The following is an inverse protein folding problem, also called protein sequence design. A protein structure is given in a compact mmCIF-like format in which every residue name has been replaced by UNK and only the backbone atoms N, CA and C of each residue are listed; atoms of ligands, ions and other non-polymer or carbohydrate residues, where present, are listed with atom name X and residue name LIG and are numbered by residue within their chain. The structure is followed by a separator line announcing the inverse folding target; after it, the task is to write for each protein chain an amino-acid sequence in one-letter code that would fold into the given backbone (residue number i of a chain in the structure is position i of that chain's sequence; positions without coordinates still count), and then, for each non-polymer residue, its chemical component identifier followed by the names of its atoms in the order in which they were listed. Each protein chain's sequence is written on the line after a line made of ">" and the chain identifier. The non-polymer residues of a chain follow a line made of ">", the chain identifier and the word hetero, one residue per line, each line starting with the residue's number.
data_IF_198110456263
#
_entry.id   IF_198110456263
#
_cell.length_a   1.000
_cell.length_b   1.000
_cell.length_c   1.000
_cell.angle_alpha   90.00
_cell.angle_beta   90.00
_cell.angle_gamma   90.00
#
_symmetry.space_group_name_H-M   'P 1'
#
loop_
_entity.id
_entity.type
_entity.pdbx_description
1 polymer ?
#
# COMPACT_ATOMS: atom_id res chain seq x y z
N UNK A 1 16.35 15.21 -6.80
CA UNK A 1 17.07 15.84 -8.30
C UNK A 1 16.52 14.53 -9.16
N UNK A 2 16.80 13.55 -9.13
CA UNK A 2 16.86 12.29 -10.30
C UNK A 2 15.33 11.63 -10.05
N UNK A 3 15.19 11.83 -8.46
CA UNK A 3 13.67 10.77 -7.69
C UNK A 3 12.72 12.36 -8.39
N UNK A 4 12.69 13.66 -8.34
CA UNK A 4 11.83 14.51 -8.16
C UNK A 4 11.89 14.77 -10.32
N UNK A 5 12.09 14.17 -11.06
CA UNK A 5 11.83 13.90 -12.16
C UNK A 5 12.69 14.84 -13.41
N UNK A 6 13.55 15.54 -12.39
CA UNK A 6 14.59 16.65 -13.13
C UNK A 6 15.64 16.35 -14.12
N UNK A 7 15.91 15.03 -13.78
CA UNK A 7 17.28 14.02 -14.72
C UNK A 7 16.17 12.75 -14.96
N UNK A 8 16.58 13.11 -16.67
CA UNK A 8 15.69 11.89 -17.66
C UNK A 8 15.99 10.50 -16.54
N UNK A 9 14.89 9.38 -16.75
CA UNK A 9 14.47 8.29 -16.16
C UNK A 9 15.75 7.00 -16.88
N UNK A 10 15.96 7.33 -17.91
CA UNK A 10 17.46 7.04 -18.56
C UNK A 10 18.54 6.79 -17.67
N UNK A 11 18.82 7.77 -16.82
CA UNK A 11 20.21 7.75 -15.96
C UNK A 11 19.76 6.88 -14.72
N UNK A 12 18.78 6.59 -13.75
CA UNK A 12 18.53 5.58 -13.00
C UNK A 12 18.47 4.36 -13.32
N UNK A 13 18.46 3.65 -14.72
CA UNK A 13 19.10 2.20 -14.99
C UNK A 13 20.42 1.52 -13.94
N UNK A 14 20.13 0.55 -13.34
CA UNK A 14 20.89 -0.48 -12.46
C UNK A 14 21.73 -1.08 -13.66
N UNK A 15 22.86 -0.70 -13.04
CA UNK A 15 23.77 -2.33 -13.60
C UNK A 15 23.50 -3.71 -13.60
N UNK A 16 23.26 -3.86 -14.59
CA UNK A 16 22.50 -5.61 -14.83
C UNK A 16 23.05 -6.91 -13.72
N UNK A 17 24.38 -6.67 -13.45
CA UNK A 17 24.80 -6.98 -12.29
C UNK A 17 25.60 -6.97 -10.81
N UNK A 18 25.31 -5.26 -10.83
CA UNK A 18 25.93 -5.26 -9.64
C UNK A 18 24.65 -3.80 -8.46
N UNK A 19 23.23 -3.58 -9.64
CA UNK A 19 22.82 -2.58 -9.32
C UNK A 19 23.09 -1.13 -9.19
N UNK A 20 24.13 -0.57 -9.28
CA UNK A 20 25.45 0.40 -9.46
C UNK A 20 23.79 1.51 -10.49
N UNK A 21 23.85 2.52 -10.35
CA UNK A 21 23.22 3.61 -11.38
C UNK A 21 25.20 3.90 -12.21
N UNK A 22 25.15 2.94 -12.83
CA UNK A 22 26.64 3.46 -13.59
C UNK A 22 26.40 4.27 -14.41
N UNK A 23 25.48 5.02 -15.02
CA UNK A 23 25.23 6.04 -15.67
C UNK A 23 25.49 7.71 -15.44
N UNK A 24 24.93 7.95 -14.29
CA UNK A 24 25.22 9.03 -13.24
C UNK A 24 26.92 8.84 -12.70
N UNK A 25 27.17 7.66 -12.29
CA UNK A 25 28.64 7.24 -11.87
C UNK A 25 29.57 8.06 -13.28
N UNK A 26 28.80 7.61 -14.57
CA UNK A 26 29.97 8.01 -15.83
C UNK A 26 30.04 9.32 -16.23
N UNK A 27 28.56 9.78 -15.77
CA UNK A 27 28.25 11.23 -15.84
C UNK A 27 29.17 12.25 -15.35
N UNK A 28 29.18 11.75 -13.89
CA UNK A 28 29.61 12.67 -12.77
C UNK A 28 31.58 12.79 -12.97
N UNK A 29 31.99 11.71 -13.56
CA UNK A 29 33.38 11.35 -14.27
C UNK A 29 33.49 11.98 -15.24
N UNK A 30 32.60 12.31 -16.33
CA UNK A 30 32.71 13.10 -17.54
C UNK A 30 32.69 14.34 -17.34
N UNK A 31 32.04 15.04 -16.28
CA UNK A 31 31.53 16.27 -15.56
C UNK A 31 32.77 16.54 -15.35
N UNK A 32 33.85 15.49 -14.27
CA UNK A 32 35.03 15.82 -13.35
C UNK A 32 35.63 16.27 -14.08
N UNK A 33 36.45 15.53 -15.79
CA UNK A 33 37.04 15.55 -16.58
C UNK A 33 36.92 16.90 -17.28
N UNK A 34 35.66 17.59 -17.67
CA UNK A 34 35.32 18.02 -18.56
C UNK A 34 35.86 19.33 -17.37
N UNK A 35 35.46 19.76 -16.53
CA UNK A 35 36.09 20.91 -15.52
C UNK A 35 37.50 20.64 -15.14
N UNK A 36 38.10 19.95 -14.89
CA UNK A 36 39.54 19.59 -14.89
C UNK A 36 39.93 20.19 -16.23
N UNK A 37 39.44 20.08 -17.70
CA UNK A 37 39.86 20.13 -19.07
C UNK A 37 39.72 21.93 -19.15
N UNK A 38 38.17 22.52 -18.46
CA UNK A 38 37.69 23.58 -18.42
C UNK A 38 38.78 24.43 -17.86
N UNK A 39 38.96 24.03 -16.51
CA UNK A 39 39.98 25.23 -15.36
C UNK A 39 41.26 24.88 -16.09
N UNK A 40 41.96 24.55 -17.18
CA UNK A 40 43.16 24.28 -17.32
C UNK A 40 43.83 23.67 -16.28
N UNK A 41 43.21 23.26 -15.39
CA UNK A 41 43.69 22.10 -14.17
C UNK A 41 44.55 23.24 -12.97
N UNK A 42 43.61 24.88 -12.76
CA UNK A 42 44.08 25.85 -12.10
C UNK A 42 43.23 25.73 -10.55
N UNK A 43 44.14 25.08 -9.63
CA UNK A 43 43.60 24.54 -8.35
C UNK A 43 42.69 25.99 -7.76
N UNK A 44 42.99 26.80 -7.96
CA UNK A 44 42.96 28.18 -6.95
C UNK A 44 41.08 28.48 -7.47
N UNK A 45 41.21 28.21 -8.48
CA UNK A 45 39.67 28.23 -9.48
C UNK A 45 38.97 27.42 -9.16
N UNK A 46 39.45 26.34 -9.03
CA UNK A 46 38.62 24.55 -8.52
C UNK A 46 38.38 25.33 -7.18
N UNK A 47 38.99 25.43 -6.33
CA UNK A 47 38.84 25.39 -5.04
C UNK A 47 38.07 26.73 -4.71
N UNK A 48 38.08 27.71 -5.61
CA UNK A 48 37.25 28.96 -5.18
C UNK A 48 35.23 28.43 -5.57
N UNK A 49 35.48 27.77 -6.54
CA UNK A 49 34.34 27.09 -7.12
C UNK A 49 33.76 25.93 -6.56
N UNK A 50 34.42 25.55 -5.20
CA UNK A 50 34.17 24.40 -3.99
C UNK A 50 33.48 25.03 -3.05
N UNK A 51 34.36 25.85 -2.79
CA UNK A 51 33.70 26.62 -1.55
C UNK A 51 32.94 27.52 -1.80
N UNK A 52 32.47 28.33 -2.83
CA UNK A 52 31.38 28.75 -3.44
C UNK A 52 29.96 28.23 -3.54
N UNK A 53 29.88 26.91 -3.86
CA UNK A 53 28.94 25.31 -3.76
C UNK A 53 28.81 25.39 -2.64
N UNK A 54 29.74 25.13 -1.76
CA UNK A 54 30.07 24.45 -0.11
C UNK A 54 28.78 25.68 0.88
N UNK A 55 29.45 26.57 0.81
CA UNK A 55 28.85 27.78 1.52
C UNK A 55 27.39 28.34 1.28
N UNK A 56 27.24 28.21 -0.32
CA UNK A 56 25.89 28.88 -0.64
C UNK A 56 24.98 27.39 -0.46
N UNK A 57 25.66 26.62 -0.51
CA UNK A 57 24.46 25.14 -0.35
C UNK A 57 24.41 25.13 1.71
N UNK A 58 25.28 24.94 2.11
CA UNK A 58 24.93 25.67 3.89
C UNK A 58 24.07 26.25 4.26
N UNK A 59 24.03 28.00 3.39
CA UNK A 59 23.31 28.79 3.90
C UNK A 59 22.07 28.93 3.54
N UNK A 60 21.69 28.27 1.91
CA UNK A 60 20.31 27.58 1.99
C UNK A 60 19.36 26.86 2.85
N UNK A 61 20.65 25.36 3.01
CA UNK A 61 19.86 24.43 4.08
C UNK A 61 19.56 24.85 4.93
N UNK A 62 20.45 25.50 6.03
CA UNK A 62 19.84 26.65 7.11
C UNK A 62 18.72 27.20 6.82
N UNK A 63 19.07 28.01 5.84
CA UNK A 63 17.31 29.09 5.56
C UNK A 63 15.97 28.16 5.77
N UNK A 64 16.56 27.26 4.84
CA UNK A 64 15.23 25.97 4.53
C UNK A 64 14.59 25.56 6.38
N UNK A 65 15.83 25.01 6.76
CA UNK A 65 15.38 23.97 8.23
C UNK A 65 14.81 25.41 8.96
N UNK A 66 15.01 26.60 8.80
CA UNK A 66 14.95 27.55 9.63
C UNK A 66 13.02 28.69 9.34
N UNK A 67 12.89 27.78 7.91
CA UNK A 67 11.93 28.62 7.35
C UNK A 67 10.43 27.28 7.84
N UNK A 68 10.78 25.87 7.55
CA UNK A 68 10.35 25.18 8.00
C UNK A 68 10.11 24.62 9.43
N UNK A 69 11.23 25.42 10.35
CA UNK A 69 11.19 25.43 11.88
C UNK A 69 9.41 26.29 11.92
N UNK A 70 9.37 27.44 11.39
CA UNK A 70 8.12 28.07 11.41
C UNK A 70 6.75 27.92 10.44
N UNK A 71 6.99 27.11 9.70
CA UNK A 71 5.81 26.77 8.95
C UNK A 71 5.48 25.14 9.08
N UNK A 72 5.99 24.46 10.08
CA UNK A 72 5.53 23.38 10.07
C UNK A 72 6.49 22.98 11.56
N UNK A 73 5.54 22.85 12.62
CA UNK A 73 5.95 23.02 14.02
C UNK A 73 5.65 21.51 14.37
N UNK A 74 6.66 19.96 13.49
CA UNK A 74 6.37 18.57 13.88
C UNK A 74 6.97 18.56 15.33
N UNK A 75 6.80 17.67 16.02
CA UNK A 75 7.26 17.07 17.64
C UNK A 75 8.94 16.18 16.80
N UNK A 76 10.03 16.82 16.24
CA UNK A 76 11.11 16.21 15.79
C UNK A 76 12.25 15.82 17.52
N UNK A 77 13.01 14.60 16.92
CA UNK A 77 13.48 14.24 17.47
C UNK A 77 14.78 14.48 18.06
N UNK A 78 15.16 15.40 17.21
CA UNK A 78 16.66 16.08 17.27
C UNK A 78 16.25 17.54 17.26
N UNK A 79 16.71 18.13 18.24
CA UNK A 79 16.46 19.65 17.66
C UNK A 79 18.14 20.33 18.21
N UNK A 80 18.48 21.50 17.95
CA UNK A 80 19.87 21.80 17.56
C UNK A 80 19.31 22.55 19.11
N UNK A 81 20.94 22.40 20.02
CA UNK A 81 20.78 23.32 21.81
C UNK A 81 20.56 24.43 21.33
N UNK A 82 19.83 25.39 22.67
CA UNK A 82 19.92 26.96 22.40
C UNK A 82 18.48 27.10 22.08
N UNK A 83 17.44 26.36 22.35
CA UNK A 83 16.21 26.40 22.33
C UNK A 83 15.63 27.21 23.21
N UNK A 84 14.90 28.73 23.43
CA UNK A 84 14.07 29.33 24.17
C UNK A 84 12.63 28.91 24.03
N UNK A 85 11.65 28.31 25.21
CA UNK A 85 10.48 28.40 25.73
C UNK A 85 9.83 29.23 26.05
N UNK A 86 9.12 30.36 24.94
CA UNK A 86 8.39 31.45 25.61
C UNK A 86 7.07 31.62 25.42
N UNK A 87 6.14 31.13 26.25
CA UNK A 87 4.52 31.34 26.15
C UNK A 87 4.42 30.04 25.21
N UNK A 88 4.90 29.12 25.92
CA UNK A 88 4.57 27.32 24.89
C UNK A 88 4.53 27.68 23.35
N UNK A 89 5.60 28.52 22.87
CA UNK A 89 6.72 28.77 21.44
C UNK A 89 7.41 28.40 21.65
N UNK A 90 8.91 27.15 20.89
CA UNK A 90 9.97 26.94 20.56
C UNK A 90 10.79 28.20 19.95
N UNK A 91 11.36 29.17 20.38
CA UNK A 91 12.05 30.00 19.64
C UNK A 91 13.33 29.51 19.27
N UNK A 92 13.95 28.97 18.02
CA UNK A 92 15.02 28.28 17.72
C UNK A 92 16.15 28.89 17.33
N UNK A 93 16.24 30.03 18.85
CA UNK A 93 17.97 30.94 18.75
C UNK A 93 19.42 30.16 18.02
N UNK A 94 19.38 29.00 18.80
CA UNK A 94 20.68 28.26 18.38
C UNK A 94 20.62 28.01 16.71
N UNK A 95 19.74 27.42 16.19
CA UNK A 95 19.27 27.20 14.78
C UNK A 95 19.57 29.01 14.02
N UNK A 96 18.66 29.74 14.44
CA UNK A 96 18.87 31.40 14.07
C UNK A 96 20.27 31.82 14.29
N UNK A 97 21.05 31.87 15.25
CA UNK A 97 22.17 31.85 15.36
C UNK A 97 23.20 31.54 13.88
N UNK A 98 23.35 30.07 13.68
CA UNK A 98 24.44 28.93 13.31
C UNK A 98 23.59 29.65 11.43
N UNK A 99 22.28 30.13 11.40
CA UNK A 99 22.12 30.09 10.04
C UNK A 99 22.61 32.19 9.84
N UNK A 100 22.67 32.67 10.84
CA UNK A 100 22.83 34.05 10.51
C UNK A 100 24.56 33.79 10.29
N UNK A 101 25.35 33.47 11.36
CA UNK A 101 26.55 33.41 10.71
C UNK A 101 26.82 32.62 9.16
N UNK A 102 26.48 31.72 8.91
CA UNK A 102 26.57 30.23 7.46
C UNK A 102 26.47 31.99 6.82
N UNK A 103 25.18 32.56 6.87
CA UNK A 103 24.81 33.50 5.67
C UNK A 103 25.53 34.61 5.49
N UNK A 104 26.16 35.30 6.52
CA UNK A 104 27.09 36.62 6.96
C UNK A 104 28.36 35.85 5.88
N UNK A 105 28.50 34.65 6.14
CA UNK A 105 29.92 34.08 5.53
C UNK A 105 29.79 33.92 4.36
N UNK A 106 28.47 33.76 3.69
CA UNK A 106 28.36 33.61 2.62
C UNK A 106 28.16 34.91 1.46
N UNK A 107 27.44 35.85 2.37
CA UNK A 107 27.78 37.07 1.56
C UNK A 107 28.90 37.89 1.71
N UNK A 108 29.44 38.12 2.85
CA UNK A 108 31.05 38.06 2.81
C UNK A 108 31.92 37.68 1.89
N UNK A 109 32.09 36.35 1.43
CA UNK A 109 32.66 35.36 0.25
C UNK A 109 32.04 35.91 -0.95
N UNK A 110 30.75 36.10 -0.92
CA UNK A 110 30.54 36.22 -2.75
C UNK A 110 30.65 38.11 -2.75
N UNK A 111 31.14 38.85 -2.14
CA UNK A 111 31.62 40.28 -2.33
C UNK A 111 33.48 40.70 -1.87
N UNK A 112 34.09 39.56 -1.53
CA UNK A 112 34.87 39.45 -1.08
C UNK A 112 35.77 38.52 -2.26
N UNK A 113 35.68 37.67 -2.82
CA UNK A 113 36.20 36.46 -3.53
C UNK A 113 35.27 36.86 -4.72
N UNK A 114 35.95 37.34 -5.58
CA UNK A 114 35.05 38.37 -7.20
C UNK A 114 35.42 37.00 -8.27
N UNK A 115 36.86 36.04 -8.06
CA UNK A 115 36.68 35.06 -9.00
C UNK A 115 35.94 33.96 -8.93
N UNK A 116 35.68 33.23 -7.68
CA UNK A 116 35.10 32.72 -7.05
C UNK A 116 33.73 32.88 -7.45
N UNK A 117 33.10 33.95 -7.25
CA UNK A 117 31.72 34.62 -7.47
C UNK A 117 31.50 34.38 -8.91
N UNK A 118 32.21 34.87 -10.05
CA UNK A 118 31.66 35.42 -11.32
C UNK A 118 31.99 33.47 -11.08
N UNK A 119 32.80 32.71 -11.10
CA UNK A 119 32.94 31.33 -11.64
C UNK A 119 31.71 30.62 -10.99
N UNK A 120 31.21 30.86 -10.26
CA UNK A 120 30.19 30.05 -9.26
C UNK A 120 28.84 30.69 -9.88
N UNK A 121 28.44 31.71 -9.95
CA UNK A 121 27.29 32.98 -10.46
C UNK A 121 27.26 31.92 -11.69
N UNK A 122 28.29 31.96 -12.74
CA UNK A 122 27.82 31.04 -14.35
C UNK A 122 27.83 29.81 -14.60
N UNK A 123 28.24 29.06 -12.99
CA UNK A 123 28.31 27.60 -13.15
C UNK A 123 26.75 27.50 -13.14
N UNK A 124 26.58 28.17 -11.83
CA UNK A 124 25.05 28.41 -11.29
C UNK A 124 23.76 28.59 -12.58
N UNK A 125 23.86 29.55 -13.06
CA UNK A 125 23.31 29.76 -14.51
C UNK A 125 23.09 28.75 -15.28
N UNK A 126 24.09 28.62 -15.50
CA UNK A 126 24.46 27.49 -16.73
C UNK A 126 23.51 25.96 -16.26
N UNK A 127 24.25 25.38 -15.23
CA UNK A 127 23.14 24.42 -14.43
C UNK A 127 21.32 24.40 -14.16
N UNK A 128 21.20 25.71 -13.73
CA UNK A 128 19.94 26.23 -13.96
C UNK A 128 19.04 26.19 -15.24
N UNK A 129 19.74 26.84 -16.34
CA UNK A 129 19.14 26.30 -17.57
C UNK A 129 19.27 25.02 -17.66
N UNK A 130 20.24 24.05 -18.00
CA UNK A 130 20.54 22.98 -18.26
C UNK A 130 19.51 21.67 -17.64
N UNK A 131 19.21 22.13 -15.82
CA UNK A 131 17.97 21.99 -15.44
C UNK A 131 16.54 22.18 -15.94
N UNK A 132 16.56 23.33 -16.23
CA UNK A 132 14.98 24.12 -16.48
C UNK A 132 14.89 23.67 -18.14
N UNK A 133 15.92 23.17 -18.74
CA UNK A 133 15.19 23.06 -19.96
C UNK A 133 15.33 21.06 -19.98
N UNK A 134 15.98 20.78 -19.45
CA UNK A 134 15.74 19.24 -19.11
C UNK A 134 14.37 18.99 -18.76
N UNK A 135 13.75 19.68 -17.58
CA UNK A 135 12.89 19.44 -17.38
C UNK A 135 11.47 19.94 -18.38
N UNK A 136 11.93 20.94 -18.52
CA UNK A 136 10.57 21.67 -19.98
C UNK A 136 10.69 20.11 -21.40
N UNK A 137 11.56 19.80 -20.93
CA UNK A 137 11.92 18.94 -22.06
C UNK A 137 11.21 17.45 -21.94
N UNK A 138 11.70 16.81 -20.57
CA UNK A 138 10.98 16.14 -20.31
C UNK A 138 9.89 16.04 -19.85
N UNK A 139 8.71 16.93 -19.29
CA UNK A 139 7.69 17.43 -19.33
C UNK A 139 7.22 17.52 -21.12
N UNK A 140 7.59 17.90 -21.83
CA UNK A 140 6.72 17.77 -23.48
C UNK A 140 7.21 16.38 -23.74
N UNK A 141 8.21 15.29 -23.15
CA UNK A 141 8.38 13.95 -23.82
C UNK A 141 6.99 13.31 -22.72
N UNK A 142 6.50 13.85 -21.64
CA UNK A 142 5.15 13.62 -20.68
C UNK A 142 4.09 13.52 -21.83
N UNK A 143 3.91 14.59 -22.38
CA UNK A 143 2.49 15.04 -22.64
C UNK A 143 1.98 13.40 -23.81
N UNK A 144 2.46 12.93 -24.64
CA UNK A 144 2.31 11.51 -25.06
C UNK A 144 1.87 9.95 -24.01
N UNK A 145 2.26 9.68 -22.92
CA UNK A 145 2.16 9.17 -21.72
C UNK A 145 1.01 9.50 -20.66
N UNK A 146 0.18 8.61 -19.93
CA UNK A 146 -0.92 9.34 -19.32
C UNK A 146 -0.12 9.61 -17.89
N UNK A 147 -0.19 11.40 -18.09
CA UNK A 147 -0.21 11.80 -16.95
C UNK A 147 -0.89 11.66 -15.99
N UNK A 148 -0.76 11.53 -15.11
CA UNK A 148 -1.68 11.18 -13.47
C UNK A 148 -0.97 10.03 -12.72
N UNK A 149 -0.18 9.11 -13.21
CA UNK A 149 0.03 8.34 -12.15
C UNK A 149 0.99 8.36 -10.89
N UNK A 150 0.51 8.62 -9.96
CA UNK A 150 1.24 8.92 -8.61
C UNK A 150 2.59 8.60 -8.10
N UNK A 151 3.31 8.97 -7.91
CA UNK A 151 4.48 8.81 -7.35
C UNK A 151 4.30 8.00 -5.61
N UNK A 152 4.05 6.60 -5.75
CA UNK A 152 3.91 5.87 -4.37
C UNK A 152 5.09 5.60 -4.02
N UNK A 153 5.89 5.80 -2.35
CA UNK A 153 6.63 5.42 -2.47
C UNK A 153 6.69 4.12 -1.55
N UNK A 154 7.17 3.02 -2.02
CA UNK A 154 6.75 1.86 -1.95
C UNK A 154 7.90 1.23 -0.61
N UNK A 155 7.62 1.24 0.86
CA UNK A 155 8.26 0.88 1.99
C UNK A 155 7.96 -0.75 1.67
N UNK A 156 9.16 -1.57 1.46
CA UNK A 156 8.99 -2.73 1.83
C UNK A 156 9.28 -3.53 2.87
N UNK A 157 8.40 -3.37 3.48
CA UNK A 157 7.77 -3.66 4.97
C UNK A 157 7.75 -5.39 5.28
N UNK A 158 8.74 -5.77 5.72
CA UNK A 158 8.76 -7.48 5.62
C UNK A 158 7.61 -7.91 6.61
N UNK A 159 7.29 -6.84 7.78
CA UNK A 159 6.58 -7.01 9.00
C UNK A 159 5.35 -6.85 8.58
N UNK A 160 4.45 -7.12 7.62
CA UNK A 160 3.19 -6.83 7.85
C UNK A 160 2.52 -6.91 8.95
N UNK A 161 1.85 -5.64 10.25
CA UNK A 161 1.56 -6.00 10.80
C UNK A 161 1.03 -4.59 10.95
N UNK A 162 -0.35 -5.01 11.56
CA UNK A 162 -1.71 -3.75 11.31
C UNK A 162 -0.94 -2.39 12.33
N UNK A 163 0.45 -2.19 13.50
CA UNK A 163 1.08 -1.49 13.63
C UNK A 163 2.41 -0.93 12.53
N UNK A 164 2.73 -1.68 11.76
CA UNK A 164 3.47 -1.40 10.59
C UNK A 164 2.79 -0.65 9.83
N UNK A 165 1.76 -0.81 9.45
CA UNK A 165 1.11 0.23 8.41
C UNK A 165 0.13 1.38 9.02
N UNK A 166 -0.05 1.66 10.13
CA UNK A 166 -0.79 2.50 10.71
C UNK A 166 -2.39 2.28 10.84
N UNK A 167 -2.65 0.87 10.60
CA UNK A 167 -4.26 1.07 10.38
C UNK A 167 -4.62 0.37 12.20
N UNK A 168 -6.02 0.50 11.87
CA UNK A 168 -6.57 -0.07 13.32
C UNK A 168 -6.89 -1.20 12.70
N UNK A 169 -6.61 -2.23 13.90
CA UNK A 169 -7.72 -3.69 14.02
C UNK A 169 -9.38 -3.09 13.81
N UNK A 170 -9.81 -4.28 13.52
CA UNK A 170 -11.27 -4.25 12.55
C UNK A 170 -11.65 -3.42 11.19
N UNK A 171 -10.31 -3.29 10.71
CA UNK A 171 -10.16 -2.62 8.95
C UNK A 171 -11.29 -3.08 7.91
N UNK A 172 -11.58 -2.46 7.23
CA UNK A 172 -11.68 -3.05 5.79
C UNK A 172 -10.84 -3.43 4.62
N UNK A 173 -10.42 -4.79 4.36
CA UNK A 173 -9.72 -4.95 3.46
C UNK A 173 -10.67 -5.32 2.03
N UNK A 174 -9.92 -4.29 1.25
CA UNK A 174 -10.35 -4.02 0.00
C UNK A 174 -9.68 -4.78 -1.21
N UNK A 175 -10.09 -5.79 -1.44
CA UNK A 175 -9.11 -6.46 -2.80
C UNK A 175 -9.68 -5.82 -3.76
N UNK A 176 -8.72 -4.90 -4.78
CA UNK A 176 -8.71 -4.64 -6.18
C UNK A 176 -8.20 -5.13 -6.80
N UNK A 177 -8.61 -5.35 -8.46
CA UNK A 177 -7.93 -5.80 -9.61
C UNK A 177 -7.45 -5.27 -10.73
N UNK A 178 -8.84 -4.63 -11.35
CA UNK A 178 -8.94 -3.62 -12.40
C UNK A 178 -9.21 -1.83 -11.90
N UNK A 179 -8.21 -1.53 -13.05
CA UNK A 179 -8.04 0.21 -12.39
C UNK A 179 -9.60 0.36 -12.41
N UNK A 180 -9.98 0.25 -14.07
CA UNK A 180 -11.64 0.69 -14.58
C UNK A 180 -12.61 -0.09 -13.60
N UNK A 181 -12.98 -0.89 -13.23
CA UNK A 181 -13.57 -1.57 -12.14
C UNK A 181 -13.76 -1.24 -10.30
N UNK A 182 -13.97 -0.24 -10.04
CA UNK A 182 -14.01 0.09 -8.53
C UNK A 182 -14.73 0.78 -8.15
N UNK A 183 -16.18 0.37 -8.50
CA UNK A 183 -17.50 0.64 -7.79
C UNK A 183 -17.87 0.23 -6.47
N UNK A 184 -17.39 -1.09 -6.42
CA UNK A 184 -17.69 -1.47 -4.83
C UNK A 184 -16.88 -0.43 -4.24
N UNK A 185 -15.44 -0.08 -4.67
CA UNK A 185 -14.52 0.54 -3.32
C UNK A 185 -15.43 2.04 -3.14
N UNK A 186 -16.25 2.61 -4.08
CA UNK A 186 -17.00 3.47 -3.93
C UNK A 186 -18.15 3.38 -3.17
N UNK A 187 -18.73 2.77 -2.82
CA UNK A 187 -19.53 2.40 -2.20
C UNK A 187 -19.21 1.69 -0.58
N UNK A 188 -18.11 1.10 -0.51
CA UNK A 188 -17.71 0.76 0.99
C UNK A 188 -17.01 2.25 1.20
N UNK A 189 -16.54 2.84 0.38
CA UNK A 189 -15.94 4.33 0.99
C UNK A 189 -17.32 5.19 1.37
N UNK A 190 -19.04 5.13 0.74
CA UNK A 190 -19.70 5.75 1.03
C UNK A 190 -20.27 5.65 2.44
N UNK A 191 -20.40 4.41 2.39
CA UNK A 191 -21.26 3.55 3.87
C UNK A 191 -20.34 3.75 4.95
N UNK A 192 -18.63 3.47 4.95
CA UNK A 192 -17.89 3.79 6.05
C UNK A 192 -17.18 4.74 6.95
N UNK A 193 -17.29 4.90 7.80
CA UNK A 193 -16.95 6.24 8.48
C UNK A 193 -15.24 5.97 8.45
N UNK A 194 -14.67 6.98 7.94
CA UNK A 194 -13.26 6.47 7.74
C UNK A 194 -12.61 7.02 9.55
N UNK A 195 -13.34 8.11 9.86
CA UNK A 195 -12.78 8.23 11.23
C UNK A 195 -12.63 7.33 12.35
N UNK A 196 -13.36 6.10 12.15
CA UNK A 196 -13.57 4.93 13.34
C UNK A 196 -12.92 3.83 12.98
N UNK A 197 -12.75 3.56 11.08
CA UNK A 197 -12.70 2.25 10.49
C UNK A 197 -11.72 2.38 9.20
N UNK A 198 -10.61 2.16 9.48
CA UNK A 198 -9.60 2.10 8.32
C UNK A 198 -10.24 1.25 7.09
N UNK A 199 -9.92 1.69 5.73
CA UNK A 199 -10.17 1.07 4.81
C UNK A 199 -8.58 1.15 4.23
N UNK A 200 -8.56 -0.49 3.71
CA UNK A 200 -7.07 -0.41 3.34
C UNK A 200 -7.37 -0.94 2.02
N UNK A 201 -6.64 -0.75 0.99
CA UNK A 201 -6.90 -1.30 -0.26
C UNK A 201 -5.75 -1.84 -1.02
N UNK A 202 -5.91 -3.08 -1.18
CA UNK A 202 -4.91 -3.73 -1.25
C UNK A 202 -4.79 -4.71 -2.99
N UNK A 203 -3.63 -4.69 -3.64
CA UNK A 203 -3.45 -5.52 -4.56
C UNK A 203 -2.43 -6.72 -4.28
N UNK A 204 -3.15 -7.92 -5.17
CA UNK A 204 -2.05 -9.27 -5.04
C UNK A 204 -1.15 -9.68 -6.31
N UNK A 205 -0.06 -9.24 -6.01
CA UNK A 205 0.77 -9.87 -7.47
C UNK A 205 1.32 -11.21 -7.26
N UNK A 206 0.97 -11.90 -8.50
CA UNK A 206 0.73 -13.91 -8.54
C UNK A 206 2.35 -13.32 -9.33
N UNK A 207 3.19 -13.97 -8.42
CA UNK A 207 4.63 -14.84 -9.22
C UNK A 207 4.31 -16.40 -9.54
N UNK A 208 4.80 -16.77 -10.68
CA UNK A 208 4.83 -17.96 -11.39
C UNK A 208 6.21 -18.31 -10.99
N UNK A 209 6.33 -19.12 -9.96
CA UNK A 209 7.31 -20.15 -9.00
C UNK A 209 8.56 -20.29 -10.39
N UNK A 210 9.07 -19.21 -11.19
CA UNK A 210 10.51 -19.62 -11.74
C UNK A 210 11.48 -20.25 -10.92
N UNK A 211 12.12 -21.49 -10.82
CA UNK A 211 12.87 -22.00 -9.80
C UNK A 211 14.56 -20.77 -10.18
N UNK A 212 14.76 -19.31 -9.66
CA UNK A 212 16.13 -19.03 -9.53
C UNK A 212 16.34 -20.00 -8.32
N UNK A 213 17.53 -20.02 -8.44
CA UNK A 213 18.27 -20.84 -7.43
C UNK A 213 19.27 -19.58 -6.76
N UNK A 214 18.74 -18.95 -5.90
CA UNK A 214 19.38 -17.96 -5.16
C UNK A 214 18.08 -18.20 -4.17
N UNK A 215 19.07 -18.37 -2.92
CA UNK A 215 18.23 -18.41 -1.68
C UNK A 215 17.71 -17.19 -0.73
N UNK A 216 17.96 -16.19 -1.49
CA UNK A 216 17.64 -14.55 -0.73
C UNK A 216 15.95 -14.12 -1.19
N UNK A 217 15.28 -14.43 -0.03
CA UNK A 217 13.68 -14.53 0.18
C UNK A 217 13.48 -12.68 0.41
N UNK A 218 14.61 -12.12 -0.31
CA UNK A 218 14.73 -10.56 0.01
C UNK A 218 14.04 -10.00 -1.95
N UNK A 219 12.87 -9.70 -1.92
CA UNK A 219 12.20 -9.28 -2.94
C UNK A 219 12.33 -7.59 -3.36
N UNK A 220 13.07 -7.60 -4.37
CA UNK A 220 13.40 -5.62 -4.27
C UNK A 220 12.28 -5.08 -4.64
N UNK A 221 12.32 -4.13 -3.64
CA UNK A 221 10.47 -3.33 -3.67
C UNK A 221 9.87 -2.42 -5.06
N UNK A 222 10.74 -2.26 -6.26
CA UNK A 222 10.85 -1.77 -7.33
C UNK A 222 10.39 -2.97 -7.87
N UNK A 223 10.63 -3.76 -7.89
CA UNK A 223 10.61 -5.20 -8.58
C UNK A 223 8.65 -5.21 -8.09
N UNK A 224 8.52 -5.39 -7.04
CA UNK A 224 7.16 -5.22 -6.55
C UNK A 224 5.61 -4.52 -6.97
N UNK A 225 5.96 -3.21 -7.29
CA UNK A 225 5.49 -2.15 -7.71
C UNK A 225 5.66 -2.18 -9.35
N UNK A 226 4.54 -2.24 -10.30
CA UNK A 226 4.89 -2.14 -11.55
C UNK A 226 3.99 -1.05 -11.98
N UNK A 227 4.18 -0.62 -13.52
CA UNK A 227 3.22 0.69 -14.14
C UNK A 227 1.97 -0.16 -13.59
N UNK A 228 2.03 -1.36 -14.02
CA UNK A 228 -0.09 -1.84 -13.90
C UNK A 228 -0.06 -1.47 -12.00
N UNK A 229 0.81 -1.87 -11.03
CA UNK A 229 0.11 -1.54 -9.43
C UNK A 229 -0.29 -0.06 -9.09
N UNK A 230 0.73 1.15 -10.01
CA UNK A 230 0.58 2.52 -10.44
C UNK A 230 -0.64 2.68 -10.70
N UNK A 231 -1.05 2.70 -11.74
CA UNK A 231 -2.38 2.87 -12.48
C UNK A 231 -3.16 2.42 -11.96
N UNK A 232 -3.57 1.24 -11.07
CA UNK A 232 -4.48 0.82 -10.28
C UNK A 232 -4.68 1.95 -8.57
N UNK A 233 -4.04 2.18 -8.26
CA UNK A 233 -3.72 2.87 -7.03
C UNK A 233 -3.79 4.11 -7.05
N UNK A 234 -3.32 5.05 -8.65
CA UNK A 234 -3.64 6.41 -9.51
C UNK A 234 -5.36 5.95 -9.10
N UNK A 235 -5.81 5.23 -9.83
CA UNK A 235 -7.73 5.00 -9.82
C UNK A 235 -7.88 4.99 -8.44
N UNK A 236 -7.65 4.50 -7.44
CA UNK A 236 -8.10 4.06 -6.34
C UNK A 236 -7.45 5.53 -5.58
N UNK A 237 -7.07 6.00 -5.63
CA UNK A 237 -6.42 7.57 -4.78
C UNK A 237 -8.10 8.52 -5.63
N UNK A 238 -8.01 8.17 -6.84
CA UNK A 238 -8.87 9.70 -7.29
C UNK A 238 -10.25 9.38 -6.99
N UNK A 239 -10.43 8.01 -6.76
CA UNK A 239 -12.34 7.17 -6.29
C UNK A 239 -12.03 7.64 -4.39
N UNK A 240 -10.58 7.75 -4.02
CA UNK A 240 -10.66 8.02 -2.20
C UNK A 240 -11.28 9.85 -2.56
N UNK A 241 -10.46 10.12 -2.92
CA UNK A 241 -10.42 11.61 -3.22
C UNK A 241 -11.69 12.29 -3.37
N UNK A 242 -12.39 11.31 -4.13
CA UNK A 242 -13.73 12.09 -4.76
C UNK A 242 -15.03 12.10 -3.89
N UNK A 243 -14.62 11.02 -2.86
CA UNK A 243 -15.77 10.67 -1.47
C UNK A 243 -14.79 11.55 -0.28
N UNK A 244 -13.82 12.07 -0.47
CA UNK A 244 -13.57 12.42 0.37
C UNK A 244 -13.15 11.79 1.41
N UNK A 245 -12.30 10.45 1.77
CA UNK A 245 -12.20 9.35 2.28
C UNK A 245 -10.68 8.92 2.54
N UNK A 246 -9.79 9.12 3.50
CA UNK A 246 -8.36 8.29 3.12
C UNK A 246 -8.39 6.66 3.13
N UNK A 247 -7.79 6.36 2.74
CA UNK A 247 -7.11 4.56 2.11
C UNK A 247 -6.00 4.30 2.42
N UNK A 248 -5.76 3.20 2.65
CA UNK A 248 -3.90 2.88 2.76
C UNK A 248 -4.17 1.79 1.87
N UNK A 249 -2.75 2.20 1.48
CA UNK A 249 -2.54 1.30 -0.27
C UNK A 249 -1.47 0.04 0.31
N UNK A 250 -1.80 -1.27 -0.24
CA UNK A 250 -0.66 -2.18 -0.21
C UNK A 250 -0.55 -3.37 -1.31
N UNK A 251 0.27 -3.65 -1.70
CA UNK A 251 0.74 -4.31 -2.15
C UNK A 251 1.13 -5.85 -1.92
N UNK A 252 0.57 -6.87 -2.38
CA UNK A 252 1.21 -8.02 -1.47
C UNK A 252 1.40 -8.95 -2.88
N UNK A 253 2.84 -9.52 -2.65
CA UNK A 253 3.12 -11.17 -3.35
C UNK A 253 2.27 -12.22 -2.97
N UNK A 254 1.99 -13.03 -4.04
CA UNK A 254 1.48 -13.79 -3.40
C UNK A 254 1.75 -15.04 -4.75
N UNK A 255 1.38 -16.33 -4.50
CA UNK A 255 1.38 -17.68 -5.45
C UNK A 255 -0.12 -17.38 -5.47
N UNK A 256 -0.77 -17.43 -4.58
CA UNK A 256 -2.81 -18.23 -4.80
C UNK A 256 -3.04 -16.15 -3.94
N UNK A 257 -4.43 -15.58 -4.84
CA UNK A 257 -4.89 -14.82 -4.51
C UNK A 257 -5.60 -14.82 -3.44
N UNK A 258 -6.67 -15.56 -3.60
CA UNK A 258 -7.68 -16.00 -1.85
C UNK A 258 -6.00 -15.93 -0.41
N UNK A 259 -5.45 -16.98 -0.70
CA UNK A 259 -4.80 -16.76 -0.16
C UNK A 259 -4.23 -15.63 0.95
N UNK A 260 -3.48 -15.07 -0.20
CA UNK A 260 -2.70 -13.58 -0.37
C UNK A 260 -3.56 -12.61 0.46
N UNK A 261 -5.42 -12.19 0.04
CA UNK A 261 -6.18 -11.71 0.45
C UNK A 261 -6.10 -12.13 2.47
N UNK A 262 -6.90 -13.51 2.36
CA UNK A 262 -6.67 -14.09 3.67
C UNK A 262 -5.74 -13.93 4.86
N UNK A 263 -4.48 -14.10 4.33
CA UNK A 263 -2.79 -13.86 5.12
C UNK A 263 -2.93 -12.38 5.56
N UNK A 264 -3.53 -11.56 4.31
CA UNK A 264 -3.33 -10.23 4.48
C UNK A 264 -4.18 -9.80 5.95
N UNK A 265 -5.59 -9.94 5.42
CA UNK A 265 -6.64 -9.93 6.27
C UNK A 265 -6.57 -10.91 7.72
N UNK A 266 -5.62 -11.53 8.08
CA UNK A 266 -5.50 -11.98 9.21
C UNK A 266 -4.29 -11.16 9.87
N UNK A 267 -3.54 -10.72 9.03
CA UNK A 267 -1.97 -10.08 9.59
C UNK A 267 -2.90 -8.67 10.06
N UNK A 268 -4.20 -7.81 9.43
CA UNK A 268 -4.21 -6.48 9.77
C UNK A 268 -5.62 -6.55 10.70
N UNK A 269 -5.67 -7.94 11.02
CA UNK A 269 -7.20 -8.10 11.91
C UNK A 269 -8.06 -7.32 11.06
N UNK A 270 -8.43 -7.62 9.96
CA UNK A 270 -9.37 -6.82 9.21
C UNK A 270 -11.16 -7.65 9.94
N UNK A 271 -12.20 -7.00 9.81
CA UNK A 271 -13.18 -7.54 9.81
C UNK A 271 -13.79 -8.12 8.98
N UNK A 272 -13.70 -7.09 7.59
CA UNK A 272 -14.16 -7.55 6.61
C UNK A 272 -13.38 -7.47 5.55
N UNK A 273 -13.97 -8.64 4.58
CA UNK A 273 -13.39 -8.46 3.12
C UNK A 273 -14.09 -8.01 1.91
N UNK A 274 -13.32 -7.25 1.09
CA UNK A 274 -14.69 -6.98 -0.29
C UNK A 274 -13.75 -6.60 -1.24
N UNK A 275 -14.57 -7.28 -2.28
CA UNK A 275 -13.71 -7.64 -3.70
C UNK A 275 -15.40 -7.62 -4.79
N UNK A 276 -14.81 -7.04 -5.49
CA UNK A 276 -15.77 -7.01 -6.77
C UNK A 276 -15.78 -8.54 -7.38
N UNK A 277 -17.09 -8.82 -8.15
CA UNK A 277 -17.19 -10.20 -8.83
C UNK A 277 -15.99 -10.43 -10.01
N UNK A 278 -15.13 -11.97 -9.76
CA UNK A 278 -14.28 -11.81 -10.37
C UNK A 278 -15.46 -12.17 -11.87
N UNK A 279 -14.20 -11.96 -13.45
CA UNK A 279 -15.04 -12.39 -14.59
C UNK A 279 -14.94 -13.73 -15.18
N UNK A 280 -14.32 -14.49 -13.96
CA UNK A 280 -14.51 -15.70 -14.63
C UNK A 280 -15.42 -17.03 -13.91
N UNK A 281 -15.44 -16.18 -12.28
CA UNK A 281 -15.90 -17.06 -11.22
C UNK A 281 -17.75 -16.47 -10.59
N UNK A 282 -18.00 -17.46 -10.68
CA UNK A 282 -19.45 -16.90 -9.74
C UNK A 282 -19.35 -16.13 -8.65
N UNK A 283 -20.02 -15.15 -8.07
CA UNK A 283 -19.87 -14.97 -6.51
C UNK A 283 -20.15 -16.71 -5.03
N UNK A 284 -20.19 -17.39 -5.52
CA UNK A 284 -20.46 -18.23 -5.13
C UNK A 284 -18.95 -19.42 -5.26
N UNK A 285 -18.61 -19.49 -6.58
CA UNK A 285 -17.18 -20.53 -6.44
C UNK A 285 -15.97 -19.16 -5.90
N UNK A 286 -16.66 -17.89 -5.81
CA UNK A 286 -15.12 -16.90 -5.00
C UNK A 286 -15.51 -16.99 -3.73
N UNK A 287 -16.66 -16.92 -2.84
CA UNK A 287 -17.04 -16.90 -1.58
C UNK A 287 -16.30 -18.82 -1.57
N UNK A 288 -16.81 -20.24 -1.89
CA UNK A 288 -15.64 -21.11 -1.76
C UNK A 288 -14.48 -20.94 -1.70
N UNK A 289 -13.92 -20.78 -3.06
CA UNK A 289 -12.60 -20.74 -2.74
C UNK A 289 -11.40 -19.61 -1.48
N UNK A 290 -12.55 -18.82 -1.37
CA UNK A 290 -11.98 -17.94 -0.21
C UNK A 290 -12.50 -18.28 1.02
N UNK A 291 -13.47 -19.28 1.59
CA UNK A 291 -13.44 -19.84 2.39
C UNK A 291 -12.45 -21.06 2.44
N UNK A 292 -11.73 -21.73 1.34
CA UNK A 292 -10.85 -22.53 1.54
C UNK A 292 -9.89 -22.42 2.38
N UNK A 293 -9.22 -21.13 1.42
CA UNK A 293 -8.15 -20.46 1.91
C UNK A 293 -7.92 -19.83 3.22
N UNK A 294 -9.46 -19.47 3.88
CA UNK A 294 -9.54 -19.67 5.23
C UNK A 294 -9.11 -20.61 5.93
N UNK A 295 -9.94 -21.96 5.13
CA UNK A 295 -9.61 -23.30 6.02
C UNK A 295 -7.72 -23.57 6.29
N UNK A 296 -7.03 -22.88 5.76
CA UNK A 296 -6.03 -23.12 5.12
C UNK A 296 -4.61 -22.10 6.35
N UNK A 297 -5.39 -21.15 6.41
CA UNK A 297 -4.97 -20.27 8.02
C UNK A 297 -4.57 -20.98 9.05
N UNK A 298 -3.54 -20.54 9.90
CA UNK A 298 -2.92 -20.93 11.08
C UNK A 298 -4.03 -20.48 12.17
N UNK A 299 -3.71 -20.52 12.83
CA UNK A 299 -4.90 -20.10 14.11
C UNK A 299 -3.66 -18.84 14.62
N UNK A 300 -4.35 -18.04 15.40
CA UNK A 300 -5.48 -18.11 15.29
C UNK A 300 -6.22 -18.12 14.24
N UNK A 301 -7.28 -18.50 13.66
CA UNK A 301 -8.37 -17.74 12.47
C UNK A 301 -9.40 -16.62 12.03
N UNK A 302 -9.30 -15.63 11.96
CA UNK A 302 -10.38 -14.83 12.42
C UNK A 302 -11.71 -14.79 11.80
N UNK A 303 -12.56 -14.25 12.20
CA UNK A 303 -13.68 -13.82 12.22
C UNK A 303 -14.33 -12.91 11.24
N UNK A 304 -14.20 -13.10 10.21
CA UNK A 304 -14.98 -11.93 9.21
C UNK A 304 -15.17 -12.57 7.66
N UNK A 305 -15.86 -11.46 7.16
CA UNK A 305 -17.37 -11.63 6.45
C UNK A 305 -16.55 -11.12 4.97
N UNK A 306 -16.65 -12.00 4.29
CA UNK A 306 -16.36 -11.81 2.51
C UNK A 306 -17.69 -11.22 2.03
N UNK A 307 -17.34 -10.26 1.25
CA UNK A 307 -18.89 -9.45 0.66
C UNK A 307 -18.38 -9.41 -1.02
N UNK A 308 -18.98 -10.11 -2.09
CA UNK A 308 -18.64 -9.91 -3.23
C UNK A 308 -19.69 -8.71 -4.07
N UNK A 309 -18.92 -8.00 -4.62
CA UNK A 309 -20.21 -7.09 -5.40
C UNK A 309 -20.22 -7.27 -7.13
N UNK A 310 -21.22 -7.50 -7.05
CA UNK A 310 -21.73 -7.85 -8.75
C UNK A 310 -21.31 -6.28 -9.23
N UNK A 311 -21.57 -6.55 -10.75
CA UNK A 311 -21.38 -5.12 -11.27
C UNK A 311 -22.42 -3.79 -11.39
N UNK A 312 -23.59 -4.63 -10.68
CA UNK A 312 -24.72 -3.25 -10.85
C UNK A 312 -25.19 -2.90 -9.02
N UNK A 313 -23.79 -3.94 -8.14
CA UNK A 313 -23.45 -3.45 -7.21
C UNK A 313 -24.29 -4.10 -5.90
N UNK A 314 -24.90 -5.48 -6.61
CA UNK A 314 -25.94 -6.24 -5.64
C UNK A 314 -24.56 -6.94 -4.69
N UNK A 315 -24.72 -7.57 -3.28
CA UNK A 315 -23.62 -7.56 -2.24
C UNK A 315 -24.06 -8.98 -2.13
N UNK A 316 -22.78 -9.94 -2.31
CA UNK A 316 -23.34 -11.38 -1.70
C UNK A 316 -22.22 -11.34 -0.78
N UNK A 317 -23.04 -11.59 1.24
CA UNK A 317 -22.63 -11.72 2.26
C UNK A 317 -21.83 -13.57 2.32
N UNK A 318 -20.87 -13.43 2.50
CA UNK A 318 -20.26 -15.30 3.09
C UNK A 318 -19.72 -14.67 4.35
N UNK A 319 -19.82 -15.47 5.39
CA UNK A 319 -19.94 -15.85 6.68
C UNK A 319 -18.52 -16.86 6.92
N UNK A 320 -17.04 -16.56 6.61
CA UNK A 320 -16.08 -17.19 6.75
C UNK A 320 -15.81 -17.91 8.28
N UNK A 321 -15.48 -19.30 7.91
CA UNK A 321 -14.88 -20.33 9.17
C UNK A 321 -16.45 -20.46 9.87
N UNK A 322 -16.54 -21.14 11.55
CA UNK A 322 -17.54 -21.65 11.97
C UNK A 322 -18.47 -20.38 12.66
N UNK A 323 -19.84 -20.24 12.00
CA UNK A 323 -21.01 -19.38 12.58
C UNK A 323 -22.12 -20.10 12.45
N UNK A 324 -23.18 -19.52 13.39
CA UNK A 324 -24.31 -19.92 13.43
C UNK A 324 -25.22 -19.27 12.05
N UNK A 325 -25.45 -20.81 11.32
CA UNK A 325 -26.36 -20.66 9.80
C UNK A 325 -27.53 -19.68 10.29
N UNK A 326 -27.87 -18.96 9.57
CA UNK A 326 -29.28 -18.40 9.04
C UNK A 326 -30.58 -19.60 9.02
N UNK A 327 -31.30 -19.40 9.62
CA UNK A 327 -32.09 -20.79 9.24
C UNK A 327 -33.34 -20.42 8.47
N UNK A 328 -34.18 -20.89 7.60
CA UNK A 328 -35.30 -20.93 6.79
C UNK A 328 -36.44 -20.95 7.99
N UNK A 329 -37.47 -20.08 7.47
CA UNK A 329 -38.80 -20.18 8.61
C UNK A 329 -39.65 -21.65 8.43
N UNK A 330 -39.50 -22.60 7.71
CA UNK A 330 -39.68 -23.81 7.21
C UNK A 330 -38.58 -24.55 7.58
N UNK A 331 -37.39 -24.16 7.61
CA UNK A 331 -36.75 -25.28 8.44
C UNK A 331 -36.54 -25.04 9.87
N UNK A 332 -36.78 -24.28 10.51
CA UNK A 332 -37.38 -23.86 12.16
C UNK A 332 -38.56 -24.68 12.51
N UNK A 333 -39.79 -24.43 11.20
CA UNK A 333 -40.88 -25.85 11.55
C UNK A 333 -40.33 -27.00 11.69
N UNK A 334 -39.76 -27.24 10.61
CA UNK A 334 -39.69 -29.20 10.35
C UNK A 334 -38.80 -29.32 11.44
N UNK A 335 -37.76 -28.73 11.76
CA UNK A 335 -36.96 -29.17 13.46
C UNK A 335 -37.85 -29.10 14.53
N UNK A 336 -38.96 -27.78 14.94
CA UNK A 336 -39.57 -28.28 15.80
C UNK A 336 -40.79 -28.87 15.62
N UNK A 337 -41.56 -29.76 14.59
CA UNK A 337 -42.06 -30.72 14.02
C UNK A 337 -41.83 -32.19 14.68
N UNK A 338 -40.47 -32.14 14.23
CA UNK A 338 -39.45 -33.46 14.67
C UNK A 338 -38.87 -33.40 15.99
N UNK A 339 -38.73 -32.34 17.18
CA UNK A 339 -39.09 -32.18 18.30
C UNK A 339 -40.15 -32.56 18.95
N UNK A 340 -41.27 -31.94 18.42
CA UNK A 340 -42.59 -32.54 18.54
C UNK A 340 -42.92 -34.17 19.01
N UNK A 341 -42.02 -34.91 17.60
CA UNK A 341 -42.31 -35.94 17.53
C UNK A 341 -41.65 -36.81 18.68
N UNK A 342 -40.53 -36.62 18.61
CA UNK A 342 -39.22 -37.47 19.52
C UNK A 342 -39.91 -37.22 21.02
N UNK A 343 -39.91 -36.12 21.43
CA UNK A 343 -40.64 -35.54 22.73
C UNK A 343 -42.06 -36.30 23.32
N UNK A 344 -42.90 -37.16 22.61
CA UNK A 344 -44.00 -37.62 22.89
C UNK A 344 -43.78 -39.16 23.88
N UNK A 345 -42.40 -39.83 23.48
CA UNK A 345 -42.03 -40.44 24.10
C UNK A 345 -41.19 -39.56 25.75
N UNK A 346 -41.93 -40.36 26.79
CA UNK A 346 -41.38 -39.67 28.05
C UNK A 346 -39.54 -39.51 28.09
N UNK A 347 -39.00 -40.76 27.88
CA UNK A 347 -37.57 -40.89 27.68
C UNK A 347 -37.09 -39.91 27.27
N UNK A 348 -37.32 -39.29 26.30
CA UNK A 348 -36.79 -37.60 25.77
C UNK A 348 -37.40 -36.46 26.26
N UNK A 349 -38.52 -36.47 27.09
CA UNK A 349 -38.81 -35.48 27.87
C UNK A 349 -38.09 -34.06 27.88
N UNK A 350 -36.42 -34.34 28.38
CA UNK A 350 -35.43 -33.38 28.20
C UNK A 350 -35.07 -32.76 27.15
N UNK A 351 -35.05 -33.34 26.20
CA UNK A 351 -35.00 -32.89 25.00
C UNK A 351 -34.71 -31.44 24.42
N UNK A 352 -34.29 -30.89 23.35
CA UNK A 352 -33.76 -29.51 22.92
C UNK A 352 -34.01 -29.99 21.79
N UNK A 353 -34.16 -28.27 20.83
CA UNK A 353 -34.01 -28.38 19.13
C UNK A 353 -32.43 -28.63 18.97
N UNK A 354 -31.54 -28.38 19.80
CA UNK A 354 -30.09 -27.81 19.15
C UNK A 354 -29.50 -29.67 19.29
N UNK A 355 -29.81 -30.66 20.18
CA UNK A 355 -30.26 -32.25 20.56
C UNK A 355 -30.47 -32.60 18.90
N UNK A 356 -31.74 -31.92 18.29
CA UNK A 356 -32.47 -32.81 17.02
C UNK A 356 -31.14 -32.09 15.87
N UNK A 357 -30.76 -31.15 16.33
CA UNK A 357 -29.65 -30.78 14.75
C UNK A 357 -28.80 -31.13 15.30
N UNK A 358 -27.94 -31.71 16.53
CA UNK A 358 -26.93 -32.33 16.50
C UNK A 358 -26.81 -33.85 15.83
N UNK A 359 -28.01 -34.62 16.40
CA UNK A 359 -28.11 -35.82 15.77
C UNK A 359 -28.86 -36.12 14.27
N UNK A 360 -28.99 -34.66 13.63
CA UNK A 360 -29.66 -34.94 12.33
C UNK A 360 -27.72 -34.89 11.50
N UNK A 361 -26.98 -33.87 12.20
CA UNK A 361 -25.59 -33.60 11.44
C UNK A 361 -24.88 -34.71 11.73
N UNK A 362 -24.69 -35.08 13.21
CA UNK A 362 -24.18 -36.90 13.10
C UNK A 362 -24.49 -37.59 11.83
N UNK A 363 -25.97 -37.53 12.11
CA UNK A 363 -26.59 -38.93 10.60
C UNK A 363 -25.92 -38.30 9.18
N UNK A 364 -26.27 -36.91 9.00
CA UNK A 364 -25.95 -36.93 7.92
C UNK A 364 -24.32 -36.78 7.12
N UNK A 365 -23.59 -36.65 8.41
CA UNK A 365 -21.88 -37.21 8.34
C UNK A 365 -21.82 -38.12 8.30
N UNK A 366 -22.35 -39.48 8.59
CA UNK A 366 -22.15 -41.13 8.85
C UNK A 366 -22.65 -41.17 7.35
N UNK A 367 -23.84 -40.48 6.74
CA UNK A 367 -24.17 -41.28 5.36
C UNK A 367 -23.26 -40.38 4.31
N UNK A 368 -23.19 -39.15 4.14
CA UNK A 368 -21.89 -38.73 3.67
C UNK A 368 -20.47 -39.54 3.45
N UNK A 369 -19.92 -40.40 4.89
CA UNK A 369 -18.71 -41.06 4.71
C UNK A 369 -19.36 -42.39 3.98
N UNK A 370 -20.74 -42.69 3.79
CA UNK A 370 -21.09 -44.53 3.25
C UNK A 370 -21.21 -44.11 2.24
N UNK A 371 -22.08 -45.26 1.45
CA UNK A 371 -22.27 -45.52 0.53
C UNK A 371 -23.71 -44.79 -0.27
N UNK A 372 -24.42 -44.18 0.55
CA UNK A 372 -25.22 -43.16 -0.26
C UNK A 372 -24.88 -41.65 -0.68
N UNK A 373 -23.67 -41.66 -0.44
CA UNK A 373 -22.84 -39.94 -0.74
C UNK A 373 -23.78 -39.15 -1.60
N UNK A 374 -23.61 -40.03 -3.08
CA UNK A 374 -24.19 -39.91 -4.14
C UNK A 374 -25.74 -39.34 -4.55
N UNK A 375 -26.44 -40.05 -4.13
CA UNK A 375 -27.62 -39.73 -3.46
C UNK A 375 -28.25 -38.73 -2.61
N UNK A 376 -27.39 -38.84 -1.93
CA UNK A 376 -27.45 -37.40 -0.76
C UNK A 376 -27.01 -35.98 -1.29
N UNK A 377 -26.24 -35.69 -2.40
CA UNK A 377 -25.48 -35.06 -3.36
C UNK A 377 -26.85 -34.54 -4.42
N UNK A 378 -27.48 -35.23 -5.15
CA UNK A 378 -28.39 -35.14 -5.59
C UNK A 378 -29.86 -34.49 -5.08
N UNK A 379 -29.89 -35.16 -3.85
CA UNK A 379 -30.94 -34.26 -2.98
C UNK A 379 -30.36 -32.64 -2.42
N UNK A 380 -29.45 -32.81 -2.37
CA UNK A 380 -29.21 -31.23 -2.09
C UNK A 380 -29.13 -30.77 -3.06
N UNK A 381 -28.52 -30.82 -4.04
CA UNK A 381 -28.85 -30.31 -5.28
C UNK A 381 -29.97 -29.73 -5.84
N UNK A 382 -30.83 -30.47 -5.41
CA UNK A 382 -32.57 -30.33 -5.68
C UNK A 382 -32.96 -28.90 -4.47
N UNK A 383 -33.07 -29.39 -3.33
CA UNK A 383 -33.05 -28.55 -2.45
C UNK A 383 -32.45 -26.67 -2.60
N UNK A 384 -31.20 -26.72 -3.04
CA UNK A 384 -30.80 -25.37 -4.02
C UNK A 384 -31.33 -24.94 -4.83
N UNK A 385 -31.89 -25.94 -5.84
CA UNK A 385 -32.73 -25.39 -7.13
C UNK A 385 -34.00 -24.79 -6.54
N UNK A 386 -34.30 -25.72 -5.33
CA UNK A 386 -35.57 -25.52 -5.12
C UNK A 386 -35.65 -23.90 -4.28
N UNK A 387 -35.00 -23.40 -3.99
CA UNK A 387 -34.72 -22.57 -3.27
C UNK A 387 -34.29 -20.97 -3.93
N UNK A 388 -33.88 -21.07 -4.85
CA UNK A 388 -33.88 -19.90 -6.06
C UNK A 388 -35.34 -19.59 -6.62
#
# INVERSE_FOLDING_TARGET
>A
LAEDGVLTPALQKPHHHYGTTYRIVNLIVAMQLLTIIATWGNVFLLAGLYAFGVIWSFSLMSLAVLVLRYKEPVRREWKVPGNLTLFGKEIPLGLVAISMVLFMTAIVNFFTKYEATIAGVTFSAVFFFVFTYSERHAARARKGRPEGLEQFRVYGNQELGSGAMGVRPGNILVAVRDPRNLHYLRTVLRNTDTAKQDVVVMSARLYHREHSFSGSTVFDASQIFDHYEQELFTAVVAVAEKEGKPVSLLVVPGTDVFEAIMVTAQRLASSRIVCGRSNKLTADEQGKLTGDAWERLPEPRPRLTLVVYEPDSTAHEYLLGPHAPRMRPQDVNLMHKVWLDLTRDPRFAGAHHYHVVALALEQLQRELKGGTRDELLDKLEKEIHESE
#
